data_IF_019643099680
#
_entry.id   IF_019643099680
#
_cell.length_a   1.000
_cell.length_b   1.000
_cell.length_c   1.000
_cell.angle_alpha   90.00
_cell.angle_beta   90.00
_cell.angle_gamma   90.00
#
_symmetry.space_group_name_H-M   'P 1'
#
loop_
_entity.id
_entity.type
_entity.pdbx_description
1 polymer ?
#
# COMPACT_ATOMS: atom_id res chain seq x y z
N UNK A 1 -21.42 -0.39 -6.83
CA UNK A 1 -20.29 -1.08 -6.69
C UNK A 1 -19.88 -1.14 -8.14
N UNK A 2 -19.09 -0.40 -8.78
CA UNK A 2 -18.77 -1.12 -9.96
C UNK A 2 -17.42 -2.53 -10.30
N UNK A 3 -17.13 -2.87 -11.10
CA UNK A 3 -16.05 -4.01 -11.46
C UNK A 3 -14.71 -2.94 -11.19
N UNK A 4 -14.56 -1.76 -11.54
CA UNK A 4 -13.00 -0.74 -11.39
C UNK A 4 -13.55 -0.91 -9.59
N UNK A 5 -13.99 -0.25 -8.71
CA UNK A 5 -14.17 -0.46 -7.83
C UNK A 5 -13.59 -1.72 -6.66
N UNK A 6 -14.34 -2.68 -7.03
CA UNK A 6 -14.37 -4.40 -6.58
C UNK A 6 -12.69 -4.85 -6.35
N UNK A 7 -12.27 -4.43 -7.86
CA UNK A 7 -10.60 -4.61 -8.34
C UNK A 7 -9.99 -3.55 -7.46
N UNK A 8 -10.18 -2.20 -7.35
CA UNK A 8 -9.41 -1.17 -6.76
C UNK A 8 -9.24 -2.05 -5.25
N UNK A 9 -10.83 -2.38 -4.60
CA UNK A 9 -10.66 -2.91 -3.29
C UNK A 9 -9.87 -4.12 -2.62
N UNK A 10 -9.79 -4.93 -4.17
CA UNK A 10 -8.79 -5.87 -3.84
C UNK A 10 -7.12 -5.35 -3.78
N UNK A 11 -6.89 -4.67 -4.74
CA UNK A 11 -5.40 -4.06 -4.83
C UNK A 11 -5.35 -3.13 -3.91
N UNK A 12 -6.24 -2.68 -3.23
CA UNK A 12 -6.07 -2.03 -1.97
C UNK A 12 -5.37 -2.48 -0.98
N UNK A 13 -5.91 -3.89 -0.44
CA UNK A 13 -5.95 -4.81 0.37
C UNK A 13 -4.38 -5.36 0.63
N UNK A 14 -3.82 -5.62 -1.30
CA UNK A 14 -2.54 -6.40 -1.36
C UNK A 14 -1.49 -5.27 -1.33
N UNK A 15 -1.74 -4.04 -1.38
CA UNK A 15 -0.75 -2.50 -1.09
C UNK A 15 -0.46 -2.49 0.11
N UNK A 16 -1.82 -2.58 1.20
CA UNK A 16 -1.56 -2.54 2.07
C UNK A 16 -0.99 -4.13 2.89
N UNK A 17 -1.14 -4.93 2.61
CA UNK A 17 -0.22 -5.89 2.69
C UNK A 17 1.45 -5.36 2.78
N UNK A 18 1.73 -5.41 1.54
CA UNK A 18 2.91 -5.12 1.09
C UNK A 18 3.66 -3.71 1.74
N UNK A 19 2.89 -2.84 2.07
CA UNK A 19 3.11 -1.87 2.98
C UNK A 19 3.40 -1.53 4.32
N UNK A 20 2.59 -2.79 5.33
CA UNK A 20 2.86 -2.81 6.25
C UNK A 20 4.14 -3.83 6.24
N UNK A 21 4.11 -4.71 5.55
CA UNK A 21 5.86 -6.17 5.33
C UNK A 21 7.06 -5.21 4.85
N UNK A 22 7.05 -4.63 4.40
CA UNK A 22 7.94 -3.66 4.09
C UNK A 22 8.28 -2.35 4.69
N UNK A 23 7.31 -1.64 5.75
CA UNK A 23 7.41 -0.58 6.21
C UNK A 23 7.53 -0.64 7.87
N UNK A 24 6.62 -2.08 7.89
CA UNK A 24 6.43 -1.65 9.46
C UNK A 24 7.30 -2.05 10.23
N UNK A 25 9.00 -2.31 10.07
CA UNK A 25 9.93 -2.22 10.94
C UNK A 25 9.99 -0.68 11.28
N UNK A 26 10.01 -0.29 10.63
CA UNK A 26 10.23 1.69 10.72
C UNK A 26 8.76 2.61 10.89
N UNK A 27 7.75 1.99 11.41
CA UNK A 27 6.78 2.51 11.30
C UNK A 27 6.76 3.16 13.15
N UNK A 28 7.22 2.04 13.82
CA UNK A 28 7.11 3.06 15.55
C UNK A 28 8.67 2.53 15.81
N UNK A 29 9.12 3.64 16.68
CA UNK A 29 10.31 3.57 16.82
C UNK A 29 10.48 2.51 17.73
N UNK A 30 11.46 2.20 18.12
CA UNK A 30 11.73 1.07 19.19
C UNK A 30 13.20 1.35 19.52
N UNK A 31 13.49 0.80 20.54
CA UNK A 31 14.93 1.19 21.54
C UNK A 31 15.85 0.32 20.39
N UNK A 32 15.92 -0.60 20.18
CA UNK A 32 16.23 -1.52 18.92
C UNK A 32 16.83 -0.68 17.77
N UNK A 33 16.44 0.15 17.46
CA UNK A 33 16.44 1.13 16.27
C UNK A 33 17.87 1.96 16.72
N UNK A 34 18.77 1.91 17.35
CA UNK A 34 20.03 2.69 17.78
C UNK A 34 20.78 1.87 17.55
N UNK A 35 20.73 0.14 17.41
CA UNK A 35 21.70 -0.77 16.86
C UNK A 35 21.66 -0.68 15.62
N UNK A 36 21.28 -0.29 15.06
CA UNK A 36 21.01 -0.58 13.58
C UNK A 36 21.89 0.67 12.61
N UNK A 37 22.50 -0.40 11.69
CA UNK A 37 23.77 0.57 10.68
C UNK A 37 22.69 1.58 10.18
N UNK A 38 23.98 2.53 9.78
CA UNK A 38 23.11 3.87 9.35
C UNK A 38 22.67 3.70 7.96
N UNK A 39 23.06 2.54 7.07
CA UNK A 39 22.24 3.09 6.24
C UNK A 39 21.46 2.27 6.09
N UNK A 40 20.87 1.44 7.03
CA UNK A 40 19.47 1.34 7.80
C UNK A 40 18.55 2.03 8.29
N UNK A 41 19.25 3.37 9.21
CA UNK A 41 18.70 4.37 9.69
C UNK A 41 18.70 5.20 8.43
N UNK A 42 18.91 5.81 7.38
CA UNK A 42 18.48 6.13 6.14
C UNK A 42 17.29 5.47 5.44
N UNK A 43 17.15 4.59 5.33
CA UNK A 43 16.00 3.68 4.84
C UNK A 43 15.03 4.27 5.76
N UNK A 44 15.08 4.02 7.00
CA UNK A 44 14.33 4.42 8.03
C UNK A 44 13.42 5.79 7.69
N UNK A 45 14.27 6.71 7.45
CA UNK A 45 13.49 8.01 7.60
C UNK A 45 12.95 7.70 5.87
N UNK A 46 13.12 7.28 5.34
CA UNK A 46 12.30 7.65 4.09
C UNK A 46 10.60 6.45 4.38
N UNK A 47 11.14 5.43 5.08
CA UNK A 47 10.29 4.52 5.47
C UNK A 47 9.20 4.76 5.59
N UNK A 48 9.75 5.23 6.95
CA UNK A 48 8.14 5.58 8.13
C UNK A 48 7.69 6.58 7.51
N UNK A 49 7.82 8.02 6.73
CA UNK A 49 6.87 8.47 6.03
C UNK A 49 5.65 8.09 4.83
N UNK A 50 6.63 7.11 4.12
CA UNK A 50 5.79 6.84 3.26
C UNK A 50 4.94 5.25 3.72
N UNK A 51 5.04 4.40 4.75
CA UNK A 51 4.51 3.16 5.59
C UNK A 51 3.14 4.22 5.97
N UNK A 52 3.42 5.37 6.39
CA UNK A 52 2.23 5.97 6.85
C UNK A 52 0.88 6.59 5.87
N UNK A 53 1.50 7.42 5.22
CA UNK A 53 0.93 7.69 4.05
C UNK A 53 0.11 6.26 3.11
N UNK A 54 1.05 5.28 2.89
CA UNK A 54 0.53 3.75 2.36
C UNK A 54 -0.51 3.41 3.51
N UNK A 55 -0.57 3.47 4.64
CA UNK A 55 -1.46 2.77 5.43
C UNK A 55 -2.80 3.52 5.74
N UNK A 56 -2.75 4.91 5.00
CA UNK A 56 -3.86 6.05 5.43
C UNK A 56 -4.77 5.98 4.00
N UNK A 57 -3.80 5.78 2.78
CA UNK A 57 -4.29 6.38 1.42
C UNK A 57 -4.91 4.91 1.22
N UNK A 58 -4.46 3.16 1.57
CA UNK A 58 -4.97 2.21 1.40
C UNK A 58 -6.13 1.77 2.05
N UNK A 59 -6.07 2.09 3.17
CA UNK A 59 -7.36 1.97 4.30
C UNK A 59 -8.34 2.78 3.67
N UNK A 60 -8.30 4.42 3.54
CA UNK A 60 -9.23 4.94 2.78
C UNK A 60 -9.77 4.32 1.66
N UNK A 61 -9.21 4.19 0.50
CA UNK A 61 -9.16 3.46 -0.49
C UNK A 61 -10.11 2.00 -0.73
N UNK A 62 -9.73 1.27 0.57
CA UNK A 62 -10.39 0.27 0.81
C UNK A 62 -11.86 0.50 1.74
N UNK A 63 -12.06 1.60 2.47
CA UNK A 63 -13.16 2.20 3.30
C UNK A 63 -14.36 2.87 1.84
N UNK A 64 -13.81 3.29 1.08
CA UNK A 64 -14.59 4.19 0.30
C UNK A 64 -14.86 2.63 -0.90
N UNK A 65 -14.37 1.93 -1.17
CA UNK A 65 -14.65 0.73 -1.94
C UNK A 65 -15.73 -0.30 -1.25
N UNK A 66 -15.54 0.02 0.26
CA UNK A 66 -16.74 -0.71 0.93
C UNK A 66 -17.98 0.19 1.19
N UNK A 67 -17.92 1.29 1.26
CA UNK A 67 -18.75 2.00 1.39
C UNK A 67 -19.76 2.16 -0.02
N UNK A 68 -18.90 2.03 -1.62
CA UNK A 68 -19.77 1.79 -2.56
C UNK A 68 -20.44 0.34 -2.74
N UNK A 69 -19.75 -0.98 -1.82
CA UNK A 69 -20.49 -2.05 -1.74
C UNK A 69 -22.00 -2.13 -1.21
N UNK A 70 -21.86 -0.91 -0.48
CA UNK A 70 -23.60 -0.64 0.38
C UNK A 70 -24.46 -0.65 -1.02
N UNK A 71 -24.18 -0.01 -1.94
CA UNK A 71 -25.06 0.70 -2.91
C UNK A 71 -25.20 -0.28 -4.27
N UNK A 72 -24.52 -1.43 -4.19
CA UNK A 72 -24.97 -2.30 -4.70
C UNK A 72 -23.67 -2.21 -5.78
N UNK A 73 -24.71 -3.81 -7.14
CA UNK A 73 -23.56 -3.71 -7.88
C UNK A 73 -24.33 -2.52 -8.97
N UNK A 74 -23.15 -1.87 -9.38
CA UNK A 74 -23.91 -1.05 -10.86
C UNK A 74 -23.20 -1.23 -12.77
N UNK A 75 -22.69 -2.07 -12.34
CA UNK A 75 -22.40 -2.47 -13.92
C UNK A 75 -21.07 -1.96 -14.71
N UNK A 76 -21.14 -0.65 -14.46
CA UNK A 76 -20.09 0.31 -15.30
C UNK A 76 -19.71 1.21 -14.48
N UNK A 77 -18.24 1.12 -14.95
CA UNK A 77 -17.32 1.98 -14.37
C UNK A 77 -17.13 2.72 -14.98
N UNK A 78 -17.06 3.96 -13.36
CA UNK A 78 -16.61 5.80 -14.41
C UNK A 78 -15.45 5.56 -14.83
N UNK A 79 -14.60 7.02 -15.50
CA UNK A 79 -13.39 6.99 -16.11
C UNK A 79 -12.76 7.58 -14.89
N UNK A 80 -13.12 7.82 -13.45
CA UNK A 80 -12.66 8.22 -12.15
C UNK A 80 -11.71 6.93 -11.85
N UNK A 81 -13.07 5.97 -11.79
CA UNK A 81 -12.90 4.51 -10.70
C UNK A 81 -12.06 3.92 -11.79
N UNK A 82 -11.30 3.77 -12.81
CA UNK A 82 -10.50 2.79 -13.54
C UNK A 82 -9.30 3.79 -13.56
N UNK A 83 -9.52 5.18 -13.63
CA UNK A 83 -7.62 6.08 -13.27
C UNK A 83 -7.44 5.56 -11.79
N UNK A 84 -8.45 5.32 -10.72
CA UNK A 84 -8.14 4.99 -9.54
C UNK A 84 -7.04 3.52 -9.02
N UNK A 85 -8.40 3.04 -10.50
CA UNK A 85 -7.94 1.43 -10.10
C UNK A 85 -5.95 1.67 -10.38
N UNK A 86 -6.03 2.09 -11.99
CA UNK A 86 -5.10 2.07 -12.49
C UNK A 86 -3.79 2.60 -11.54
N UNK A 87 -4.02 3.71 -10.63
CA UNK A 87 -3.19 4.42 -9.57
C UNK A 87 -3.15 3.00 -8.80
N UNK A 88 -3.47 2.30 -8.39
CA UNK A 88 -3.64 1.46 -7.03
C UNK A 88 -2.69 -0.03 -7.67
N UNK A 89 -3.07 -0.61 -9.38
CA UNK A 89 -2.27 -1.20 -9.98
C UNK A 89 -0.77 -0.88 -10.31
N UNK A 90 -0.03 0.59 -10.39
CA UNK A 90 0.33 0.92 -10.24
C UNK A 90 1.83 0.97 -9.09
N UNK A 91 1.25 1.32 -7.83
CA UNK A 91 1.62 0.96 -6.51
C UNK A 91 1.68 -0.52 -6.20
N UNK A 92 0.65 -1.47 -6.36
CA UNK A 92 1.55 -2.44 -6.12
C UNK A 92 2.48 -2.97 -7.04
N UNK A 93 2.03 -2.71 -8.30
CA UNK A 93 3.69 -3.18 -9.05
C UNK A 93 5.23 -2.63 -8.54
N UNK A 94 4.58 -1.41 -8.09
CA UNK A 94 6.16 -0.74 -7.13
C UNK A 94 6.58 -1.56 -6.02
N UNK A 95 5.58 -1.57 -5.10
CA UNK A 95 6.12 -2.52 -3.98
C UNK A 95 6.31 -3.57 -3.81
N UNK A 96 5.87 -4.58 -5.17
CA UNK A 96 6.31 -6.13 -5.66
C UNK A 96 7.62 -6.04 -5.97
N UNK A 97 7.83 -4.74 -6.40
CA UNK A 97 9.20 -4.79 -7.15
C UNK A 97 10.25 -4.61 -6.08
N UNK A 98 10.10 -3.40 -5.04
CA UNK A 98 10.65 -3.49 -4.18
C UNK A 98 10.76 -4.69 -3.01
N UNK A 99 9.86 -5.59 -2.61
CA UNK A 99 9.40 -6.74 -1.77
C UNK A 99 10.62 -7.88 -2.78
N UNK A 100 10.21 -7.89 -3.15
CA UNK A 100 11.17 -8.97 -4.47
C UNK A 100 12.86 -8.27 -4.60
N UNK A 101 12.93 -7.26 -4.67
CA UNK A 101 14.61 -6.70 -4.23
C UNK A 101 15.03 -6.55 -2.97
N UNK A 102 14.16 -6.10 -2.28
CA UNK A 102 14.72 -6.82 -0.56
C UNK A 102 15.26 -8.23 -0.10
N UNK A 103 14.37 -9.19 -0.65
CA UNK A 103 13.64 -10.80 -0.64
C UNK A 103 15.61 -11.35 -1.54
N UNK A 104 15.85 -10.71 -2.38
CA UNK A 104 16.81 -10.84 -3.59
C UNK A 104 18.06 -10.88 -2.64
N UNK A 105 18.30 -9.95 -1.68
CA UNK A 105 19.38 -9.15 -0.87
C UNK A 105 18.96 -9.82 0.31
N UNK A 106 20.58 -10.35 0.88
CA UNK A 106 20.47 -11.03 2.43
C UNK A 106 20.60 -9.48 3.48
N UNK A 107 19.39 -9.41 3.79
CA UNK A 107 19.41 -7.77 4.74
C UNK A 107 19.98 -8.24 6.19
#
# INVERSE_FOLDING_TARGET
MSWADLLKSIVCVLNLIACVRLTGPYLIPKRSDREWSEARRRTGLYCRPAGWIGVFAYSYGLGHGLMHARDGWTGMASGVEVILLLVQILNLAIWTYLFVRSHGRSL
#
